data_IF_222760170359
#
_entry.id   IF_222760170359
#
_cell.length_a   1.000
_cell.length_b   1.000
_cell.length_c   1.000
_cell.angle_alpha   90.00
_cell.angle_beta   90.00
_cell.angle_gamma   90.00
#
_symmetry.space_group_name_H-M   'P 1'
#
loop_
_entity.id
_entity.type
_entity.pdbx_description
1 polymer ?
#
# COMPACT_ATOMS: atom_id res chain seq x y z
N UNK A 1 13.31 16.51 -15.16
CA UNK A 1 12.31 15.97 -13.72
C UNK A 1 13.19 15.37 -12.85
N UNK A 2 13.05 15.77 -11.89
CA UNK A 2 14.21 15.09 -10.79
C UNK A 2 13.52 14.02 -9.96
N UNK A 3 13.77 13.00 -9.72
CA UNK A 3 12.84 11.68 -8.51
C UNK A 3 13.01 13.03 -7.16
N UNK A 4 11.52 12.81 -7.01
CA UNK A 4 11.22 13.05 -5.18
C UNK A 4 11.80 12.10 -4.61
N UNK A 5 12.12 10.89 -4.75
CA UNK A 5 12.38 10.09 -3.55
C UNK A 5 14.05 9.62 -3.84
N UNK A 6 15.48 9.70 -3.85
CA UNK A 6 16.62 8.80 -3.85
C UNK A 6 17.44 7.76 -3.21
N UNK A 7 17.94 6.96 -3.63
CA UNK A 7 18.51 6.31 -2.22
C UNK A 7 19.89 7.12 -1.52
N UNK A 8 19.92 6.70 -0.66
CA UNK A 8 20.94 7.44 0.45
C UNK A 8 22.30 6.35 0.32
N UNK A 9 23.06 6.00 -0.06
CA UNK A 9 24.75 5.41 0.37
C UNK A 9 25.88 6.63 1.05
N UNK A 10 25.82 5.61 2.24
CA UNK A 10 26.73 6.39 3.10
C UNK A 10 27.15 7.97 3.47
N UNK A 11 25.45 8.20 3.50
CA UNK A 11 25.10 9.55 3.99
C UNK A 11 24.67 10.41 3.12
N UNK A 12 25.08 10.02 1.25
CA UNK A 12 25.31 11.02 0.43
C UNK A 12 23.52 10.63 -0.39
N UNK A 13 23.08 11.39 -0.89
CA UNK A 13 22.00 11.33 -1.77
C UNK A 13 22.33 10.78 -3.35
N UNK A 14 22.28 9.88 -4.04
CA UNK A 14 22.29 9.28 -5.38
C UNK A 14 21.62 9.55 -5.97
N UNK A 15 22.25 10.19 -7.74
CA UNK A 15 21.27 10.89 -8.84
C UNK A 15 20.52 9.97 -9.27
N UNK A 16 19.54 9.69 -8.69
CA UNK A 16 18.77 8.28 -9.22
C UNK A 16 17.51 8.16 -8.88
N UNK A 17 16.26 7.55 -9.09
CA UNK A 17 14.94 7.13 -8.63
C UNK A 17 15.42 5.90 -7.50
N UNK A 18 14.61 6.03 -6.20
CA UNK A 18 14.28 5.33 -5.61
C UNK A 18 13.72 3.74 -5.98
N UNK A 19 14.38 2.36 -6.24
CA UNK A 19 13.78 1.30 -7.05
C UNK A 19 12.11 0.87 -6.06
N UNK A 20 11.67 -0.09 -6.75
CA UNK A 20 10.52 -0.77 -6.19
C UNK A 20 10.92 -1.79 -5.20
N UNK A 21 11.88 -2.22 -5.62
CA UNK A 21 12.80 -3.29 -4.24
C UNK A 21 12.88 -2.65 -3.27
N UNK A 22 13.52 -1.25 -3.24
CA UNK A 22 13.65 -0.49 -1.72
C UNK A 22 12.21 -0.08 -1.11
N UNK A 23 11.27 0.32 -2.08
CA UNK A 23 10.18 0.64 -1.24
C UNK A 23 9.60 -0.86 -1.02
N UNK A 24 9.50 -1.74 -0.75
CA UNK A 24 9.24 -3.07 -0.68
C UNK A 24 10.06 -3.49 0.58
N UNK A 25 11.02 -3.05 0.91
CA UNK A 25 11.95 -3.60 1.87
C UNK A 25 11.53 -3.13 2.89
N UNK A 26 11.45 -1.22 2.83
CA UNK A 26 11.00 -0.37 3.87
C UNK A 26 9.53 -0.75 4.32
N UNK A 27 8.45 -1.19 3.16
CA UNK A 27 7.21 -1.46 4.27
C UNK A 27 7.71 -2.90 5.09
N UNK A 28 8.26 -3.77 4.65
CA UNK A 28 8.65 -4.69 5.37
C UNK A 28 9.46 -4.60 6.70
N UNK A 29 10.25 -4.20 6.32
CA UNK A 29 11.10 -3.40 7.82
C UNK A 29 10.62 -2.44 8.89
N UNK A 30 9.20 -1.79 8.34
CA UNK A 30 8.11 -1.21 9.06
C UNK A 30 7.23 -2.25 9.73
N UNK A 31 6.47 -2.66 9.01
CA UNK A 31 6.02 -4.04 9.77
C UNK A 31 6.65 -4.86 10.51
N UNK A 32 8.02 -5.13 10.24
CA UNK A 32 9.03 -5.94 11.49
C UNK A 32 8.89 -5.21 12.54
N UNK A 33 9.07 -3.70 13.24
CA UNK A 33 9.44 -3.32 13.81
C UNK A 33 8.17 -2.39 14.24
N UNK A 34 6.75 -2.62 13.84
CA UNK A 34 5.35 -2.57 14.64
C UNK A 34 5.06 -4.17 15.38
N UNK A 35 5.83 -5.46 14.80
CA UNK A 35 6.16 -6.41 15.78
C UNK A 35 5.05 -7.18 15.01
N UNK A 36 4.67 -7.06 14.01
CA UNK A 36 4.13 -8.45 13.00
C UNK A 36 4.94 -9.45 12.70
N UNK A 37 4.49 -10.73 12.63
CA UNK A 37 4.92 -12.10 13.00
C UNK A 37 5.85 -12.45 11.37
N UNK A 38 6.69 -12.64 11.62
CA UNK A 38 8.08 -13.17 10.30
C UNK A 38 7.13 -13.74 9.19
N UNK A 39 5.98 -14.41 9.36
CA UNK A 39 5.27 -15.24 7.96
C UNK A 39 4.29 -14.02 7.31
N UNK A 40 3.55 -13.12 8.41
CA UNK A 40 2.97 -12.02 7.80
C UNK A 40 3.59 -10.93 7.03
N UNK A 41 4.87 -10.75 7.71
CA UNK A 41 5.67 -9.68 7.01
C UNK A 41 6.44 -10.23 5.65
N UNK A 42 6.69 -11.39 5.57
CA UNK A 42 6.59 -12.08 4.14
C UNK A 42 5.90 -11.56 2.99
N UNK A 43 4.45 -11.65 3.56
CA UNK A 43 3.63 -11.23 3.00
C UNK A 43 3.27 -9.88 2.09
N UNK A 44 3.87 -9.14 3.16
CA UNK A 44 3.95 -8.17 2.42
C UNK A 44 4.64 -7.20 1.22
N UNK A 45 4.06 -6.53 0.45
CA UNK A 45 4.33 -5.93 -0.65
C UNK A 45 4.08 -4.26 -0.84
N UNK A 46 4.73 -3.76 -1.83
CA UNK A 46 4.42 -2.32 -2.32
C UNK A 46 3.48 -2.11 -2.80
N UNK A 47 1.83 -3.20 -2.83
CA UNK A 47 0.90 -3.13 -3.03
C UNK A 47 -0.12 -3.33 -1.91
N UNK A 48 0.14 -3.48 -0.51
CA UNK A 48 -0.01 -3.49 0.76
C UNK A 48 -0.58 -2.69 1.03
N UNK A 49 -0.40 -1.47 1.17
CA UNK A 49 -0.43 -0.16 1.45
C UNK A 49 -1.61 0.24 0.78
N UNK A 50 -1.49 0.36 -0.42
CA UNK A 50 -3.09 0.71 -1.53
C UNK A 50 -4.27 -0.14 -1.12
N UNK A 51 -3.98 -1.83 -1.03
CA UNK A 51 -5.02 -2.80 -0.06
C UNK A 51 -5.67 -1.89 1.31
N UNK A 52 -4.64 -1.78 2.12
CA UNK A 52 -5.19 -1.61 3.26
C UNK A 52 -6.11 0.22 3.18
N UNK A 53 -5.56 1.04 2.49
CA UNK A 53 -6.10 2.20 2.10
C UNK A 53 -7.62 2.33 1.64
N UNK A 54 -7.88 1.19 0.60
CA UNK A 54 -9.03 0.90 -0.51
C UNK A 54 -10.04 0.27 0.92
N UNK A 55 -9.60 -0.82 1.77
CA UNK A 55 -10.14 -1.33 2.79
C UNK A 55 -10.91 -0.04 3.64
N UNK A 56 -9.58 0.59 4.31
CA UNK A 56 -10.11 1.81 5.02
C UNK A 56 -11.34 2.80 4.33
N UNK A 57 -11.24 3.12 3.54
CA UNK A 57 -12.03 3.65 3.30
C UNK A 57 -13.24 3.61 2.79
N UNK A 58 -13.64 2.63 2.71
CA UNK A 58 -15.04 1.06 2.41
C UNK A 58 -15.43 1.15 3.77
N UNK A 59 -14.42 1.04 4.84
CA UNK A 59 -15.09 0.56 6.14
C UNK A 59 -15.43 1.66 7.09
N UNK A 60 -14.72 3.78 6.24
CA UNK A 60 -15.55 4.79 6.68
C UNK A 60 -16.60 4.97 5.81
N UNK A 61 -17.38 3.60 5.07
CA UNK A 61 -18.64 4.08 4.33
C UNK A 61 -18.56 4.91 3.07
N UNK A 62 -17.41 4.87 2.63
CA UNK A 62 -17.20 5.81 1.19
C UNK A 62 -17.55 4.49 0.22
N UNK A 63 -18.34 5.19 -1.15
CA UNK A 63 -19.01 4.36 -2.26
C UNK A 63 -17.60 3.72 -2.86
N UNK A 64 -18.07 2.98 -3.94
CA UNK A 64 -17.01 2.23 -4.82
C UNK A 64 -16.02 3.23 -5.67
N UNK A 65 -16.83 4.29 -6.30
CA UNK A 65 -16.98 5.43 -6.75
C UNK A 65 -15.69 6.46 -6.62
N UNK A 66 -15.87 6.90 -5.13
CA UNK A 66 -14.72 7.69 -4.56
C UNK A 66 -13.94 7.03 -3.97
N UNK A 67 -13.80 5.33 -3.77
CA UNK A 67 -12.62 4.41 -3.45
C UNK A 67 -11.76 4.37 -4.99
N UNK A 68 -12.61 4.50 -6.04
CA UNK A 68 -11.90 4.38 -7.29
C UNK A 68 -11.13 5.94 -7.79
N UNK A 69 -11.80 6.73 -7.56
CA UNK A 69 -11.35 8.05 -7.93
C UNK A 69 -10.36 8.75 -7.12
N UNK A 70 -10.31 7.99 -5.59
CA UNK A 70 -8.80 8.27 -4.64
C UNK A 70 -7.59 7.51 -5.34
N UNK A 71 -8.01 6.12 -5.38
CA UNK A 71 -7.05 4.99 -5.83
C UNK A 71 -6.45 4.96 -7.02
N UNK A 72 -7.45 5.69 -7.93
CA UNK A 72 -6.66 5.96 -9.71
C UNK A 72 -7.35 4.86 -10.22
N UNK A 73 -8.27 3.73 -9.63
CA UNK A 73 -8.81 2.55 -10.38
C UNK A 73 -9.28 2.52 -11.25
N UNK A 74 -8.96 1.94 -12.83
CA UNK A 74 -10.34 2.21 -14.17
C UNK A 74 -11.21 0.75 -13.75
N UNK A 75 -10.71 0.09 -13.14
CA UNK A 75 -11.40 -1.25 -13.26
C UNK A 75 -11.77 -1.39 -11.80
N UNK A 76 -13.28 -1.83 -11.73
CA UNK A 76 -13.91 -2.42 -10.64
C UNK A 76 -13.60 -3.63 -10.42
N UNK A 77 -13.56 -4.85 -11.07
CA UNK A 77 -12.90 -5.66 -11.08
C UNK A 77 -11.36 -5.85 -9.95
N UNK A 78 -10.65 -5.07 -10.13
CA UNK A 78 -9.28 -4.22 -9.26
C UNK A 78 -9.23 -4.51 -8.09
N UNK A 79 -10.50 -3.41 -7.63
CA UNK A 79 -10.89 -2.92 -6.65
C UNK A 79 -11.74 -3.80 -5.86
N UNK A 80 -12.44 -4.74 -6.54
CA UNK A 80 -13.60 -5.56 -5.95
C UNK A 80 -12.21 -7.03 -4.85
N UNK A 81 -11.09 -7.14 -5.52
CA UNK A 81 -10.38 -7.96 -5.50
C UNK A 81 -9.29 -7.60 -3.57
N UNK A 82 -9.45 -6.24 -4.14
CA UNK A 82 -8.94 -5.37 -2.65
C UNK A 82 -9.74 -5.54 -1.60
N UNK A 83 -11.02 -5.44 -1.97
CA UNK A 83 -11.89 -5.59 -1.22
C UNK A 83 -12.64 -6.30 -0.60
N UNK A 84 -12.53 -7.46 -0.95
CA UNK A 84 -12.56 -8.53 -0.51
C UNK A 84 -12.41 -9.57 0.85
N UNK A 85 -11.31 -8.52 1.54
CA UNK A 85 -10.92 -9.01 3.07
C UNK A 85 -11.40 -7.67 4.23
N UNK A 86 -12.47 -6.46 3.57
CA UNK A 86 -12.50 -5.72 3.71
C UNK A 86 -13.65 -6.12 5.69
N UNK A 87 -13.33 -5.89 6.83
CA UNK A 87 -14.22 -6.26 7.49
C UNK A 87 -15.45 -5.31 7.86
N UNK A 88 -15.93 -5.42 6.40
CA UNK A 88 -17.23 -3.78 6.77
C UNK A 88 -18.66 -5.33 6.51
N UNK A 89 -19.05 -5.08 7.71
CA UNK A 89 -20.15 -6.11 7.81
C UNK A 89 -21.74 -5.26 7.01
N UNK A 90 -21.99 -5.23 5.85
CA UNK A 90 -22.56 -4.63 5.24
C UNK A 90 -24.48 -4.89 5.70
N UNK A 91 -24.44 -6.03 6.57
CA UNK A 91 -25.71 -6.51 7.34
C UNK A 91 -25.63 -6.14 8.61
N UNK A 92 -24.98 -5.26 9.45
CA UNK A 92 -24.83 -4.91 10.81
C UNK A 92 -25.61 -3.54 11.08
#
# INVERSE_FOLDING_TARGET
MAPLFCPIYQGKPIDRALSVDTVKRLVKDGARRAGFDPLEVRDFSGHSMRVGAAQDLLCRGHDTAAIMRAGGWKSVNVLARYLELAEHNVWA
#
